data_IF_918419399653
#
_entry.id   IF_918419399653
#
_cell.length_a   1.000
_cell.length_b   1.000
_cell.length_c   1.000
_cell.angle_alpha   90.00
_cell.angle_beta   90.00
_cell.angle_gamma   90.00
#
_symmetry.space_group_name_H-M   'P 1'
#
loop_
_entity.id
_entity.type
_entity.pdbx_description
1 polymer ?
#
# COMPACT_ATOMS: atom_id res chain seq x y z
N UNK A 1 44.54 -49.92 -17.94
CA UNK A 1 43.28 -49.27 -18.38
C UNK A 1 42.64 -48.77 -17.17
N UNK A 2 43.25 -47.99 -16.41
CA UNK A 2 42.85 -46.44 -16.49
C UNK A 2 41.21 -46.29 -16.70
N UNK A 3 41.09 -45.34 -15.36
CA UNK A 3 39.53 -44.61 -15.64
C UNK A 3 38.34 -45.42 -14.37
N UNK A 4 37.80 -44.49 -13.34
CA UNK A 4 37.95 -43.03 -13.43
C UNK A 4 37.08 -42.70 -11.84
N UNK A 5 37.37 -42.00 -11.19
CA UNK A 5 37.39 -41.59 -10.19
C UNK A 5 36.03 -40.96 -9.78
N UNK A 6 34.79 -40.91 -8.69
CA UNK A 6 34.08 -40.32 -8.03
C UNK A 6 33.58 -38.97 -8.67
N UNK A 7 32.78 -38.06 -8.58
CA UNK A 7 31.82 -37.34 -7.39
C UNK A 7 30.47 -37.22 -7.44
N UNK A 8 30.17 -37.23 -5.66
CA UNK A 8 29.34 -37.12 -5.39
C UNK A 8 28.18 -36.23 -6.13
N UNK A 9 27.11 -36.40 -6.17
CA UNK A 9 25.74 -35.63 -6.07
C UNK A 9 24.73 -35.63 -5.33
N UNK A 10 25.34 -34.17 -3.95
CA UNK A 10 24.98 -33.53 -2.86
C UNK A 10 22.96 -33.53 -3.14
N UNK A 11 22.66 -33.61 -2.03
CA UNK A 11 21.02 -33.26 -3.01
C UNK A 11 20.79 -32.58 -3.21
N UNK A 12 20.13 -32.68 -4.65
CA UNK A 12 19.39 -31.39 -5.33
C UNK A 12 19.29 -30.48 -4.47
N UNK A 13 19.55 -29.03 -4.61
CA UNK A 13 18.46 -28.29 -3.78
C UNK A 13 17.07 -27.63 -5.24
N UNK A 14 16.45 -28.37 -4.68
CA UNK A 14 15.10 -27.56 -5.53
C UNK A 14 14.60 -26.59 -5.60
N UNK A 15 14.43 -25.78 -6.49
CA UNK A 15 14.40 -24.50 -6.77
C UNK A 15 13.61 -24.38 -5.30
N UNK A 16 14.02 -23.08 -4.42
CA UNK A 16 13.10 -22.59 -3.34
C UNK A 16 11.88 -22.38 -4.11
N UNK A 17 10.62 -23.05 -3.00
CA UNK A 17 9.51 -22.72 -3.02
C UNK A 17 9.63 -21.02 -3.30
N UNK A 18 8.95 -20.18 -4.48
CA UNK A 18 8.74 -18.91 -4.71
C UNK A 18 7.00 -18.57 -3.63
N UNK A 19 7.67 -18.01 -2.40
CA UNK A 19 7.16 -17.40 -1.07
C UNK A 19 5.92 -16.62 -1.33
N UNK A 20 4.62 -16.94 -1.94
CA UNK A 20 3.23 -15.76 -2.37
C UNK A 20 3.13 -15.85 -0.99
N UNK A 21 2.93 -16.26 -0.02
CA UNK A 21 2.33 -16.62 1.31
C UNK A 21 2.93 -15.09 2.41
N UNK A 22 3.97 -14.87 1.86
CA UNK A 22 4.88 -13.82 2.95
C UNK A 22 4.73 -12.82 2.50
N UNK A 23 5.19 -12.84 1.28
CA UNK A 23 4.18 -11.13 0.39
C UNK A 23 2.62 -10.62 0.80
N UNK A 24 2.09 -11.69 0.80
CA UNK A 24 0.75 -11.61 1.33
C UNK A 24 0.54 -11.15 2.45
N UNK A 25 1.16 -11.74 3.60
CA UNK A 25 1.18 -11.54 5.03
C UNK A 25 2.07 -9.97 5.43
N UNK A 26 2.80 -9.90 4.54
CA UNK A 26 3.54 -8.02 4.85
C UNK A 26 2.19 -7.45 4.22
N UNK A 27 1.66 -7.80 2.85
CA UNK A 27 0.74 -6.73 2.53
C UNK A 27 -0.69 -6.58 3.82
N UNK A 28 -0.81 -7.53 4.10
CA UNK A 28 -1.95 -7.55 5.40
C UNK A 28 -1.36 -7.23 6.55
N UNK A 29 -0.27 -7.60 7.29
CA UNK A 29 -0.10 -7.05 8.08
C UNK A 29 0.46 -5.07 7.86
N UNK A 30 1.04 -4.38 6.64
CA UNK A 30 0.83 -2.94 6.42
C UNK A 30 -0.14 -2.95 6.42
N UNK A 31 -1.27 -3.08 5.62
CA UNK A 31 -2.71 -2.77 5.83
C UNK A 31 -3.19 -2.52 7.04
N UNK A 32 -3.08 -3.43 8.00
CA UNK A 32 -3.84 -3.79 9.10
C UNK A 32 -3.21 -2.41 10.07
N UNK A 33 -1.48 -2.79 9.55
CA UNK A 33 -0.74 -1.34 10.48
C UNK A 33 -1.22 0.08 10.47
N UNK A 34 -1.93 0.28 8.78
CA UNK A 34 -1.82 1.69 7.83
C UNK A 34 -3.75 2.02 8.39
N UNK A 35 -4.40 1.05 8.92
CA UNK A 35 -5.37 0.88 9.13
C UNK A 35 -5.78 1.52 10.47
N UNK A 36 -5.06 0.82 11.44
CA UNK A 36 -4.70 1.31 12.69
C UNK A 36 -4.62 2.50 13.08
N UNK A 37 -3.29 2.71 12.35
CA UNK A 37 -3.10 4.04 12.79
C UNK A 37 -4.58 5.53 11.87
N UNK A 38 -4.88 5.02 11.01
CA UNK A 38 -6.10 5.83 10.06
C UNK A 38 -7.06 5.93 11.17
N UNK A 39 -7.75 4.72 12.19
CA UNK A 39 -8.70 4.21 12.93
C UNK A 39 -8.69 4.06 14.37
N UNK A 40 -7.26 4.68 14.97
CA UNK A 40 -7.16 4.74 15.89
C UNK A 40 -6.26 6.07 16.55
N UNK A 41 -5.32 6.21 15.96
CA UNK A 41 -4.59 7.55 16.51
C UNK A 41 -5.76 8.70 15.04
N UNK A 42 -5.53 8.65 14.10
CA UNK A 42 -6.23 9.58 13.06
C UNK A 42 -7.68 9.58 12.91
N UNK A 43 -8.42 8.75 13.65
CA UNK A 43 -9.98 8.95 13.94
C UNK A 43 -10.64 10.14 14.26
N UNK A 44 -10.41 11.39 15.09
CA UNK A 44 -11.01 12.15 14.87
C UNK A 44 -10.63 13.46 13.85
N UNK A 45 -9.41 13.07 13.42
CA UNK A 45 -8.96 13.84 12.13
C UNK A 45 -9.63 13.27 10.79
N UNK A 46 -10.09 11.86 10.91
CA UNK A 46 -10.62 11.55 9.94
C UNK A 46 -12.17 11.81 9.82
N UNK A 47 -12.99 12.25 11.24
CA UNK A 47 -14.11 12.24 10.85
C UNK A 47 -14.11 14.14 10.73
N UNK A 48 -13.21 14.61 11.17
CA UNK A 48 -13.66 15.83 10.73
C UNK A 48 -13.21 16.57 9.42
N UNK A 49 -12.49 15.12 8.95
CA UNK A 49 -12.05 15.48 7.40
C UNK A 49 -13.28 15.43 6.73
N UNK A 50 -13.76 14.14 7.00
CA UNK A 50 -15.13 13.76 6.40
C UNK A 50 -16.53 14.46 6.40
N UNK A 51 -16.14 15.48 7.18
CA UNK A 51 -17.22 16.81 7.74
C UNK A 51 -16.77 17.89 6.42
N UNK A 52 -15.85 18.10 6.30
CA UNK A 52 -15.56 19.16 5.30
C UNK A 52 -15.24 19.41 4.10
N UNK A 53 -15.53 19.93 3.39
CA UNK A 53 -15.75 20.56 1.75
C UNK A 53 -14.34 19.98 1.12
N UNK A 54 -13.04 20.18 2.05
CA UNK A 54 -12.18 19.27 1.71
C UNK A 54 -12.03 18.09 2.12
N UNK A 55 -13.18 17.23 2.16
CA UNK A 55 -12.63 15.58 2.42
C UNK A 55 -11.62 15.05 1.61
N UNK A 56 -11.86 15.33 0.73
CA UNK A 56 -10.60 14.08 0.06
C UNK A 56 -9.40 14.33 0.15
N UNK A 57 -9.25 15.84 0.12
CA UNK A 57 -7.34 16.73 0.24
C UNK A 57 -7.56 16.06 1.68
N UNK A 58 -7.94 16.41 3.08
CA UNK A 58 -7.86 16.00 4.08
C UNK A 58 -7.71 14.74 4.64
N UNK A 59 -8.44 13.80 4.10
CA UNK A 59 -8.44 12.35 4.18
C UNK A 59 -7.25 11.79 3.34
N UNK A 60 -6.64 12.22 2.60
CA UNK A 60 -5.26 12.00 1.42
C UNK A 60 -4.46 12.55 2.27
N UNK A 61 -4.10 13.27 3.32
CA UNK A 61 -3.20 13.85 3.95
C UNK A 61 -3.14 13.09 5.36
N UNK A 62 -4.17 12.71 5.64
CA UNK A 62 -3.93 11.62 7.23
C UNK A 62 -3.54 10.24 6.69
N UNK A 63 -3.91 9.58 5.17
CA UNK A 63 -3.66 8.23 4.51
C UNK A 63 -2.10 8.61 3.89
N UNK A 64 -1.42 9.52 3.75
CA UNK A 64 -0.06 9.59 3.57
C UNK A 64 0.74 9.96 4.78
N UNK A 65 0.77 10.43 6.00
CA UNK A 65 1.33 10.57 6.88
C UNK A 65 1.10 8.78 7.38
N UNK A 66 -0.15 8.36 7.70
CA UNK A 66 0.18 7.29 8.13
C UNK A 66 0.63 6.15 7.39
N UNK A 67 0.76 6.53 6.06
CA UNK A 67 1.92 5.22 5.25
C UNK A 67 3.02 5.22 5.51
N UNK A 68 3.36 6.89 5.59
CA UNK A 68 4.68 7.38 6.19
C UNK A 68 5.54 6.88 7.42
N UNK A 69 4.47 6.53 8.41
CA UNK A 69 4.80 6.61 9.46
C UNK A 69 4.79 4.76 9.47
N UNK A 70 3.99 4.27 8.88
CA UNK A 70 4.11 2.88 8.74
C UNK A 70 6.08 2.12 7.85
N UNK A 71 5.97 2.99 7.11
CA UNK A 71 6.76 2.79 6.45
C UNK A 71 8.17 3.04 6.79
N UNK A 72 8.27 4.02 7.71
CA UNK A 72 9.63 4.42 8.84
C UNK A 72 9.17 3.23 9.99
N UNK A 73 8.70 3.05 10.25
CA UNK A 73 8.60 1.79 11.39
C UNK A 73 9.37 0.64 11.09
N UNK A 74 8.34 -0.03 9.71
CA UNK A 74 9.38 -1.16 9.38
C UNK A 74 10.68 -0.30 9.15
N UNK A 75 10.97 0.45 8.66
CA UNK A 75 12.95 1.38 8.04
C UNK A 75 13.49 0.67 9.43
N UNK A 76 12.68 1.45 10.22
CA UNK A 76 13.60 1.20 12.01
C UNK A 76 13.64 -0.33 12.05
N UNK A 77 12.82 -1.24 12.14
CA UNK A 77 12.67 -2.56 12.45
C UNK A 77 13.43 -3.63 11.35
N UNK A 78 14.49 -2.60 10.76
CA UNK A 78 15.41 -3.07 9.22
C UNK A 78 14.39 -4.06 7.95
N UNK A 79 13.17 -3.42 8.22
CA UNK A 79 12.37 -4.22 6.99
C UNK A 79 12.45 -3.48 5.61
N UNK A 80 12.87 -3.70 4.90
CA UNK A 80 12.34 -2.70 3.37
C UNK A 80 11.21 -3.10 2.80
N UNK A 81 10.20 -2.57 2.86
CA UNK A 81 8.86 -2.45 2.29
C UNK A 81 9.27 -2.42 0.58
N UNK A 82 8.65 -3.36 -0.21
CA UNK A 82 8.74 -3.06 -1.90
C UNK A 82 7.67 -2.13 -2.36
N UNK A 83 8.22 -1.11 -2.81
CA UNK A 83 7.35 0.22 -3.35
C UNK A 83 5.51 -0.94 -4.07
N UNK A 84 5.49 -1.74 -4.81
CA UNK A 84 4.29 -2.12 -4.88
C UNK A 84 3.59 -2.71 -3.73
N UNK A 85 4.55 -3.18 -2.36
CA UNK A 85 2.93 -3.61 -1.31
C UNK A 85 2.98 -2.19 -0.99
N UNK A 86 3.47 -1.36 -0.60
CA UNK A 86 3.37 0.24 -0.13
C UNK A 86 2.00 0.35 -0.97
N UNK A 87 2.43 0.15 -1.90
CA UNK A 87 0.91 1.18 -3.29
C UNK A 87 -0.54 0.14 -3.14
N UNK A 88 0.51 -1.13 -2.75
CA UNK A 88 -1.37 -2.06 -2.22
C UNK A 88 -2.13 -1.68 -1.27
N UNK A 89 -1.30 -1.28 0.15
CA UNK A 89 -1.41 -1.36 1.18
C UNK A 89 -2.38 -0.20 1.39
N UNK A 90 -1.57 1.12 0.25
CA UNK A 90 -2.24 2.65 0.37
C UNK A 90 -3.98 2.44 -0.28
N UNK A 91 -3.87 1.54 -1.37
CA UNK A 91 -4.98 1.58 -2.26
C UNK A 91 -6.32 0.39 -1.63
N UNK A 92 -5.70 -0.24 -0.77
CA UNK A 92 -6.99 -1.03 -0.02
C UNK A 92 -7.13 -0.14 1.38
N UNK A 93 -6.35 1.08 1.75
CA UNK A 93 -6.53 1.26 3.17
C UNK A 93 -7.54 2.74 2.35
N UNK A 94 -7.52 3.52 1.35
CA UNK A 94 -7.73 4.12 0.37
C UNK A 94 -9.74 4.02 0.16
N UNK A 95 -9.67 2.45 -0.03
CA UNK A 95 -11.05 1.69 -0.22
C UNK A 95 -11.83 1.47 0.68
N UNK A 96 -10.78 1.19 1.99
CA UNK A 96 -11.76 0.84 3.18
C UNK A 96 -12.16 2.41 3.34
N UNK A 97 -11.60 3.63 3.36
CA UNK A 97 -11.63 4.86 3.88
C UNK A 97 -13.03 5.45 3.11
N UNK A 98 -13.13 4.66 1.62
CA UNK A 98 -14.04 5.36 0.70
C UNK A 98 -15.49 4.64 0.97
N UNK A 99 -15.36 3.39 1.46
CA UNK A 99 -16.13 2.83 2.55
C UNK A 99 -16.97 3.64 3.17
N UNK A 100 -15.69 3.98 4.34
CA UNK A 100 -15.92 4.14 5.50
C UNK A 100 -17.25 5.57 5.41
N UNK A 101 -16.56 6.48 4.28
CA UNK A 101 -17.04 7.61 3.84
C UNK A 101 -18.58 7.66 3.45
N UNK A 102 -18.58 6.78 2.89
CA UNK A 102 -20.23 6.24 2.15
C UNK A 102 -21.15 6.04 3.48
N UNK A 103 -20.42 4.91 4.03
CA UNK A 103 -21.45 4.70 5.82
C UNK A 103 -21.56 5.88 6.31
N UNK A 104 -20.55 6.66 7.15
CA UNK A 104 -21.27 7.41 8.12
C UNK A 104 -21.39 9.46 7.46
N UNK A 105 -20.92 9.24 5.75
CA UNK A 105 -21.46 10.39 5.55
C UNK A 105 -22.50 10.51 4.38
N UNK A 106 -22.81 9.49 3.99
CA UNK A 106 -24.09 9.14 2.91
C UNK A 106 -23.07 9.48 1.28
N UNK A 107 -22.25 9.59 1.15
CA UNK A 107 -21.82 9.42 -0.18
C UNK A 107 -22.32 8.35 -1.19
N UNK A 108 -23.00 8.14 -2.10
CA UNK A 108 -23.11 7.48 -3.42
C UNK A 108 -22.07 5.97 -3.37
N UNK A 109 -22.51 4.94 -3.25
CA UNK A 109 -21.38 3.95 -3.45
C UNK A 109 -21.00 4.17 -5.41
N UNK A 110 -21.30 4.63 -6.19
CA UNK A 110 -20.74 5.09 -7.48
C UNK A 110 -19.59 6.05 -7.23
N UNK A 111 -19.60 7.15 -6.04
CA UNK A 111 -18.66 8.01 -5.95
C UNK A 111 -17.50 7.12 -4.99
N UNK A 112 -18.00 6.03 -4.24
CA UNK A 112 -16.93 5.66 -3.62
C UNK A 112 -15.03 5.01 -4.33
N UNK A 113 -15.41 4.43 -5.69
CA UNK A 113 -14.70 3.91 -6.21
C UNK A 113 -13.86 5.36 -6.96
N UNK A 114 -13.91 6.49 -7.17
CA UNK A 114 -14.07 7.76 -7.69
C UNK A 114 -13.23 8.52 -5.94
N UNK A 115 -13.22 8.40 -4.93
CA UNK A 115 -12.59 8.56 -4.10
C UNK A 115 -11.55 7.97 -3.54
N UNK A 116 -12.03 6.92 -3.18
CA UNK A 116 -10.53 5.89 -3.23
C UNK A 116 -9.34 5.87 -4.02
N UNK A 117 -9.79 6.48 -5.31
CA UNK A 117 -8.71 6.97 -6.54
C UNK A 117 -8.13 8.17 -6.02
N UNK A 118 -9.10 8.77 -5.61
CA UNK A 118 -8.45 10.62 -5.73
C UNK A 118 -7.57 10.28 -4.37
N UNK A 119 -8.04 9.96 -3.31
CA UNK A 119 -7.31 9.41 -1.80
C UNK A 119 -5.97 8.70 -2.22
N UNK A 120 -5.84 7.45 -3.02
CA UNK A 120 -4.77 7.31 -3.36
C UNK A 120 -3.99 7.99 -3.96
N UNK A 121 -4.28 8.54 -5.18
CA UNK A 121 -3.64 9.56 -5.98
C UNK A 121 -2.92 10.70 -5.23
N UNK A 122 -3.77 11.26 -4.56
CA UNK A 122 -3.18 12.56 -3.66
C UNK A 122 -2.42 11.82 -2.75
N UNK A 123 -2.56 11.04 -1.63
CA UNK A 123 -1.71 10.76 -0.68
C UNK A 123 -0.47 9.77 -1.76
N UNK A 124 -0.91 8.88 -2.31
CA UNK A 124 0.32 8.61 -3.31
C UNK A 124 1.26 9.67 -3.60
N UNK A 125 1.03 10.71 -4.34
CA UNK A 125 1.92 11.91 -5.33
C UNK A 125 2.80 12.17 -3.79
N UNK A 126 2.04 12.99 -2.26
CA UNK A 126 2.86 13.24 -1.35
C UNK A 126 3.70 12.26 -0.77
N UNK A 127 3.56 10.70 -0.36
CA UNK A 127 4.43 10.03 -0.37
C UNK A 127 5.65 9.95 -1.28
N UNK A 128 5.44 9.71 -2.82
CA UNK A 128 5.98 9.66 -3.56
C UNK A 128 7.47 10.98 -3.46
N UNK A 129 6.98 11.98 -2.93
CA UNK A 129 8.17 13.00 -3.21
C UNK A 129 9.29 12.44 -1.69
N UNK A 130 9.07 11.47 -0.98
CA UNK A 130 9.73 10.97 0.37
C UNK A 130 10.16 9.87 0.27
N UNK A 131 9.42 8.94 -0.82
CA UNK A 131 10.36 7.80 -0.69
C UNK A 131 10.58 7.47 -2.23
N UNK A 132 11.41 6.27 -2.63
CA UNK A 132 12.47 6.33 -3.92
C UNK A 132 11.62 6.56 -5.14
N UNK A 133 12.27 6.83 -6.42
CA UNK A 133 11.72 7.88 -7.42
C UNK A 133 10.82 6.46 -7.96
N UNK A 134 11.89 5.15 -7.87
CA UNK A 134 10.53 4.21 -8.36
C UNK A 134 9.38 4.02 -7.68
N UNK A 135 9.00 4.08 -6.73
CA UNK A 135 7.33 4.68 -6.27
C UNK A 135 6.52 5.75 -7.01
N UNK A 136 7.45 6.68 -7.35
CA UNK A 136 6.41 7.62 -8.48
C UNK A 136 6.25 6.92 -9.58
N UNK A 137 7.44 6.47 -10.35
CA UNK A 137 7.31 5.35 -11.09
C UNK A 137 6.22 4.57 -10.96
N UNK A 138 6.12 3.77 -10.54
CA UNK A 138 5.00 3.00 -10.44
C UNK A 138 3.69 3.25 -10.32
N UNK A 139 3.54 4.42 -9.10
CA UNK A 139 2.10 5.20 -9.00
C UNK A 139 2.12 5.64 -10.57
N UNK A 140 2.88 6.40 -10.97
CA UNK A 140 2.35 6.71 -12.65
C UNK A 140 2.14 5.74 -13.73
N UNK A 141 2.83 4.78 -13.83
CA UNK A 141 2.71 3.34 -14.30
C UNK A 141 0.44 3.31 -14.07
N UNK A 142 0.44 2.69 -12.80
CA UNK A 142 -0.91 2.61 -12.37
C UNK A 142 -2.09 3.87 -12.88
N UNK A 143 -1.35 5.09 -12.79
CA UNK A 143 -1.96 6.19 -12.75
C UNK A 143 -2.68 6.22 -14.79
N UNK A 144 -1.39 5.55 -15.26
CA UNK A 144 -1.79 5.64 -17.36
C UNK A 144 -2.51 4.45 -17.36
N UNK A 145 -2.48 3.43 -16.38
CA UNK A 145 -3.42 1.86 -16.58
C UNK A 145 -4.77 2.33 -16.23
N UNK A 146 -5.13 3.18 -15.29
CA UNK A 146 -6.49 3.28 -14.88
C UNK A 146 -6.96 4.58 -15.32
N UNK A 147 -6.53 5.25 -16.25
CA UNK A 147 -6.44 6.01 -16.86
C UNK A 147 -7.12 5.53 -18.31
N UNK A 148 -6.20 4.94 -18.82
CA UNK A 148 -6.22 4.09 -20.20
C UNK A 148 -7.89 3.32 -20.55
N UNK A 149 -8.42 3.29 -19.66
CA UNK A 149 -10.08 2.75 -19.36
C UNK A 149 -11.20 3.30 -19.32
N UNK A 150 -10.77 4.78 -19.84
CA UNK A 150 -11.89 5.90 -20.09
C UNK A 150 -11.57 5.59 -21.62
#
# INVERSE_FOLDING_TARGET
MQGLLQPSAGPTAGPAPAQPDTRKADLEQLVSLLLGIVYKDALPQVLEAAKSEQAPQKLSEVLAMATMAVVQQAAQAGKELAPEVIIKALMEASTSLADFLIEVGGANKEDGKIIARVLMFNAGNKIAQQLPPQFGELLNQMKQQAGAQQ
#
